data_IF_636972467811
#
_entry.id   IF_636972467811
#
_cell.length_a   1.000
_cell.length_b   1.000
_cell.length_c   1.000
_cell.angle_alpha   90.00
_cell.angle_beta   90.00
_cell.angle_gamma   90.00
#
_symmetry.space_group_name_H-M   'P 1'
#
loop_
_entity.id
_entity.type
_entity.pdbx_description
1 polymer ?
#
# COMPACT_ATOMS: atom_id res chain seq x y z
N UNK A 1 -0.69 9.56 -14.11
CA UNK A 1 -0.92 9.44 -12.71
C UNK A 1 -2.06 10.54 -12.22
N UNK A 2 -2.45 11.58 -12.99
CA UNK A 2 -3.39 12.59 -12.36
C UNK A 2 -2.60 13.46 -11.52
N UNK A 3 -1.58 13.52 -11.51
CA UNK A 3 -0.48 14.25 -10.48
C UNK A 3 0.26 15.20 -11.75
N UNK A 4 0.36 16.27 -11.58
CA UNK A 4 1.13 17.35 -12.08
C UNK A 4 2.17 18.02 -11.46
N UNK A 5 3.56 17.66 -11.92
CA UNK A 5 4.59 18.33 -10.63
C UNK A 5 4.52 20.04 -11.45
N UNK A 6 4.74 21.06 -10.51
CA UNK A 6 5.17 22.46 -10.66
C UNK A 6 6.59 22.69 -9.96
N UNK A 7 7.04 23.42 -10.94
CA UNK A 7 8.26 24.70 -9.91
C UNK A 7 7.57 25.35 -8.77
N UNK A 8 8.97 24.15 -7.79
CA UNK A 8 8.26 25.43 -6.28
C UNK A 8 10.00 25.81 -6.01
N UNK A 9 9.58 26.58 -5.05
CA UNK A 9 10.36 27.94 -5.00
C UNK A 9 11.76 26.92 -4.37
N UNK A 10 12.73 28.20 -3.92
CA UNK A 10 14.31 27.25 -2.93
C UNK A 10 13.66 26.27 -2.14
N UNK A 11 14.55 25.15 -1.75
CA UNK A 11 14.30 24.73 -0.33
C UNK A 11 13.10 23.24 -0.39
N UNK A 12 12.92 23.02 -1.70
CA UNK A 12 12.24 21.92 -1.83
C UNK A 12 12.50 21.03 -3.00
N UNK A 13 13.08 19.83 -2.83
CA UNK A 13 14.10 19.29 -3.90
C UNK A 13 12.99 18.51 -4.57
N UNK A 14 12.00 17.44 -3.60
CA UNK A 14 10.77 16.59 -4.17
C UNK A 14 9.33 17.27 -4.08
N UNK A 15 8.97 16.96 -4.95
CA UNK A 15 7.52 17.67 -5.17
C UNK A 15 6.54 16.57 -4.81
N UNK A 16 6.74 15.52 -4.91
CA UNK A 16 6.17 14.55 -4.79
C UNK A 16 6.59 13.00 -4.59
N UNK A 17 5.90 12.13 -3.81
CA UNK A 17 6.80 10.54 -3.54
C UNK A 17 5.90 9.53 -4.04
N UNK A 18 6.14 8.69 -4.51
CA UNK A 18 4.42 7.79 -5.46
C UNK A 18 5.28 6.68 -5.25
N UNK A 19 4.59 5.57 -4.64
CA UNK A 19 5.08 4.61 -4.77
C UNK A 19 4.45 3.49 -6.22
N UNK A 20 5.14 2.49 -6.48
CA UNK A 20 4.73 1.89 -8.23
C UNK A 20 5.14 0.50 -7.63
N UNK A 21 3.10 -0.08 -7.25
CA UNK A 21 3.61 -1.83 -7.60
C UNK A 21 3.36 -2.69 -8.22
N UNK A 22 4.43 -3.35 -8.66
CA UNK A 22 4.38 -4.22 -10.08
C UNK A 22 3.04 -5.19 -9.67
N UNK A 23 2.41 -5.52 -10.99
CA UNK A 23 1.52 -6.07 -10.85
C UNK A 23 1.65 -7.25 -12.45
N UNK A 24 0.64 -8.36 -12.35
CA UNK A 24 0.77 -9.18 -13.55
C UNK A 24 -1.29 -8.72 -13.62
N UNK A 25 -1.96 -8.76 -12.67
CA UNK A 25 -3.49 -8.42 -12.88
C UNK A 25 -3.88 -7.46 -11.66
N UNK A 26 -3.38 -6.16 -12.46
CA UNK A 26 -3.75 -4.82 -11.34
C UNK A 26 -5.14 -5.22 -10.67
N UNK A 27 -6.27 -5.10 -11.52
CA UNK A 27 -7.08 -5.59 -10.65
C UNK A 27 -7.93 -6.36 -9.48
N UNK A 28 -6.81 -7.37 -9.63
CA UNK A 28 -6.54 -8.38 -8.44
C UNK A 28 -5.81 -7.91 -7.09
N UNK A 29 -5.17 -7.01 -7.47
CA UNK A 29 -4.10 -6.42 -6.04
C UNK A 29 -4.98 -5.30 -5.71
N UNK A 30 -5.75 -4.10 -6.39
CA UNK A 30 -5.70 -3.13 -6.48
C UNK A 30 -6.91 -2.88 -4.68
N UNK A 31 -7.81 -4.04 -4.72
CA UNK A 31 -8.50 -3.52 -3.65
C UNK A 31 -7.83 -4.09 -2.14
N UNK A 32 -6.88 -5.12 -2.57
CA UNK A 32 -6.02 -5.00 -1.18
C UNK A 32 -5.32 -4.11 -1.01
N UNK A 33 -4.38 -3.03 -1.74
CA UNK A 33 -3.81 -2.24 -1.41
C UNK A 33 -4.86 -0.97 -0.95
N UNK A 34 -5.78 -0.76 -1.67
CA UNK A 34 -6.76 0.08 -1.01
C UNK A 34 -7.46 -0.18 0.59
N UNK A 35 -8.04 -1.50 1.10
CA UNK A 35 -8.31 -1.59 2.00
C UNK A 35 -6.91 -1.92 3.09
N UNK A 36 -5.66 -1.96 2.89
CA UNK A 36 -4.83 -1.78 3.74
C UNK A 36 -4.34 -0.43 4.38
N UNK A 37 -4.03 0.10 2.96
CA UNK A 37 -3.66 1.50 3.45
C UNK A 37 -5.13 2.22 3.77
N UNK A 38 -5.89 2.23 3.51
CA UNK A 38 -7.12 3.06 3.63
C UNK A 38 -7.04 3.88 2.90
N UNK A 39 -6.58 3.95 1.60
CA UNK A 39 -6.56 4.88 0.22
C UNK A 39 -8.16 4.60 -0.36
N UNK A 40 -8.37 5.59 -1.24
CA UNK A 40 -9.25 5.65 -2.52
C UNK A 40 -8.55 6.18 -3.61
N UNK A 41 -9.64 5.85 -4.44
CA UNK A 41 -9.33 6.44 -5.72
C UNK A 41 -9.65 7.80 -5.87
N UNK A 42 -9.18 8.67 -6.96
CA UNK A 42 -9.31 10.12 -7.12
C UNK A 42 -10.66 9.83 -7.33
N UNK A 43 -11.32 11.37 -7.25
CA UNK A 43 -12.71 11.49 -7.29
C UNK A 43 -13.12 10.94 -8.87
N UNK A 44 -13.83 10.48 -9.24
CA UNK A 44 -14.07 10.19 -11.24
C UNK A 44 -12.76 9.09 -11.39
N UNK A 45 -11.94 8.45 -11.12
CA UNK A 45 -10.71 7.55 -11.19
C UNK A 45 -10.24 6.44 -10.33
N UNK A 46 -11.76 5.85 -10.26
CA UNK A 46 -11.67 4.86 -8.72
C UNK A 46 -11.84 3.35 -9.89
N UNK A 47 -11.77 3.38 -11.06
CA UNK A 47 -11.63 2.08 -11.87
C UNK A 47 -10.76 1.34 -11.18
N UNK A 48 -10.63 -0.10 -11.70
CA UNK A 48 -9.96 -1.04 -11.43
C UNK A 48 -8.34 -0.89 -11.31
N UNK A 49 -7.75 0.04 -12.68
CA UNK A 49 -6.42 0.16 -12.56
C UNK A 49 -5.99 1.48 -11.96
N UNK A 50 -6.87 1.98 -11.98
CA UNK A 50 -6.34 3.71 -11.35
C UNK A 50 -5.82 4.00 -9.99
N UNK A 51 -4.96 4.63 -9.51
CA UNK A 51 -4.19 4.75 -8.67
C UNK A 51 -5.07 5.44 -7.37
N UNK A 52 -4.33 4.86 -6.12
CA UNK A 52 -4.99 4.73 -5.24
C UNK A 52 -3.95 6.64 -4.38
N UNK A 53 -5.00 7.11 -3.62
CA UNK A 53 -4.51 8.62 -3.04
C UNK A 53 -5.09 8.03 -1.50
N UNK A 54 -3.96 8.67 -0.81
CA UNK A 54 -4.48 8.94 0.49
C UNK A 54 -5.56 10.29 0.61
N UNK A 55 -6.64 9.59 1.95
CA UNK A 55 -7.76 10.74 1.82
C UNK A 55 -7.37 11.99 1.96
N UNK A 56 -6.24 12.31 3.39
CA UNK A 56 -5.23 13.31 3.34
C UNK A 56 -4.78 14.12 2.81
N UNK A 57 -4.34 13.32 2.08
CA UNK A 57 -3.28 14.28 0.80
C UNK A 57 -1.82 13.89 1.20
N UNK A 58 -1.79 13.43 2.45
CA UNK A 58 -0.41 13.32 3.40
C UNK A 58 0.45 12.57 3.13
N UNK A 59 0.29 11.41 2.50
CA UNK A 59 0.93 9.88 2.48
C UNK A 59 1.33 9.97 1.49
N UNK A 60 2.23 9.31 0.09
CA UNK A 60 2.75 8.94 -0.90
C UNK A 60 1.24 8.23 -2.12
N UNK A 61 0.73 8.74 -3.25
CA UNK A 61 0.46 8.09 -3.83
C UNK A 61 1.04 6.99 -4.13
N UNK A 62 0.09 5.49 -4.47
CA UNK A 62 0.10 4.64 -4.99
C UNK A 62 -0.38 4.42 -6.65
N UNK A 63 0.47 3.82 -7.18
CA UNK A 63 -0.04 3.43 -8.44
C UNK A 63 0.53 1.80 -9.05
N UNK A 64 -0.23 1.58 -9.43
CA UNK A 64 0.20 -0.32 -10.26
C UNK A 64 1.13 -0.59 -11.99
N UNK A 65 2.03 -1.06 -12.08
CA UNK A 65 2.86 -1.11 -12.77
C UNK A 65 2.62 -2.48 -13.73
N UNK A 66 2.09 -2.01 -15.10
CA UNK A 66 1.44 -3.39 -15.77
C UNK A 66 2.95 -3.97 -15.72
N UNK A 67 3.01 -5.90 -15.48
CA UNK A 67 4.18 -6.45 -15.55
C UNK A 67 3.91 -7.07 -17.06
N UNK A 68 5.11 -8.36 -17.72
CA UNK A 68 4.38 -8.59 -18.85
C UNK A 68 5.25 -10.49 -17.96
N UNK A 69 5.75 -10.14 -16.98
CA UNK A 69 5.99 -11.33 -16.70
C UNK A 69 6.36 -11.39 -15.33
N UNK A 70 5.59 -12.51 -13.92
CA UNK A 70 5.86 -12.19 -12.66
C UNK A 70 7.22 -12.03 -11.99
N UNK A 71 7.33 -11.19 -11.40
CA UNK A 71 8.78 -11.06 -10.44
C UNK A 71 9.21 -12.71 -9.53
N UNK A 72 10.26 -12.78 -10.38
CA UNK A 72 10.92 -14.19 -9.39
C UNK A 72 11.65 -13.54 -7.63
N UNK A 73 11.38 -12.81 -7.76
CA UNK A 73 12.05 -12.94 -5.68
C UNK A 73 11.02 -11.82 -4.91
N UNK A 74 11.29 -12.07 -3.74
CA UNK A 74 10.77 -10.92 -2.90
C UNK A 74 11.19 -9.38 -2.70
N UNK A 75 10.35 -8.69 -2.35
CA UNK A 75 10.60 -7.34 -2.46
C UNK A 75 11.49 -6.69 -1.69
N UNK A 76 12.46 -5.89 -1.90
CA UNK A 76 13.86 -5.54 -1.27
C UNK A 76 13.08 -4.08 -0.52
N UNK A 77 12.27 -3.54 -0.68
CA UNK A 77 11.92 -2.59 -0.20
C UNK A 77 10.81 -3.33 0.07
N UNK A 78 10.62 -2.63 1.98
CA UNK A 78 9.44 -2.70 3.11
C UNK A 78 8.77 -2.12 3.33
N UNK A 79 7.41 -1.95 2.81
CA UNK A 79 6.05 -1.52 3.31
C UNK A 79 5.71 -1.18 4.73
N UNK A 80 5.90 -0.52 5.59
CA UNK A 80 5.00 -0.61 6.42
C UNK A 80 3.61 0.33 6.87
N UNK A 81 2.41 -0.10 6.82
CA UNK A 81 1.63 0.62 7.44
C UNK A 81 1.51 0.65 8.96
N UNK A 82 2.02 2.01 9.76
CA UNK A 82 1.62 2.03 11.30
C UNK A 82 0.30 2.43 11.21
N UNK A 83 -0.49 2.07 12.32
CA UNK A 83 -1.51 2.27 12.66
C UNK A 83 -1.87 2.31 14.16
N UNK A 84 -2.71 3.04 14.89
CA UNK A 84 -3.02 2.30 16.35
C UNK A 84 -3.20 1.27 16.66
N UNK A 85 -2.93 0.75 17.56
CA UNK A 85 -3.26 -0.73 18.29
C UNK A 85 -4.56 -1.17 17.83
N UNK A 86 -5.72 -0.30 18.33
CA UNK A 86 -7.01 -0.59 18.08
C UNK A 86 -7.50 -0.34 17.11
N UNK A 87 -6.70 -0.30 16.10
CA UNK A 87 -7.39 -0.23 14.55
C UNK A 87 -6.35 -1.57 13.79
N UNK A 88 -5.29 -2.54 14.20
CA UNK A 88 -4.58 -3.32 13.77
C UNK A 88 -5.94 -4.13 13.12
N UNK A 89 -6.59 -4.99 13.80
CA UNK A 89 -7.01 -6.31 13.96
C UNK A 89 -8.57 -5.81 12.70
N UNK A 90 -9.04 -4.46 12.70
CA UNK A 90 -10.00 -4.22 11.64
C UNK A 90 -9.14 -4.03 9.91
N UNK A 91 -8.03 -3.46 10.14
CA UNK A 91 -7.57 -2.76 9.13
C UNK A 91 -6.76 -4.62 8.67
N UNK A 92 -6.25 -5.17 8.98
CA UNK A 92 -5.55 -7.10 9.04
C UNK A 92 -7.22 -7.57 8.64
N UNK A 93 -8.37 -7.12 9.05
CA UNK A 93 -9.11 -8.47 8.58
C UNK A 93 -10.00 -7.28 6.95
N UNK A 94 -9.99 -5.85 7.45
CA UNK A 94 -10.12 -5.75 5.80
C UNK A 94 -9.59 -6.04 4.55
N UNK A 95 -8.19 -6.02 4.85
CA UNK A 95 -7.08 -6.51 3.81
C UNK A 95 -7.31 -7.81 3.10
N UNK A 96 -7.58 -9.05 4.42
CA UNK A 96 -7.63 -10.15 3.74
C UNK A 96 -8.83 -10.53 3.32
N UNK A 97 -9.79 -9.59 3.72
CA UNK A 97 -11.44 -9.94 3.26
C UNK A 97 -11.21 -9.42 1.47
N UNK A 98 -10.46 -8.66 1.16
CA UNK A 98 -10.17 -7.53 -0.14
C UNK A 98 -8.74 -8.74 -0.99
N UNK A 99 -8.89 -9.91 -0.76
CA UNK A 99 -7.76 -10.57 -1.46
C UNK A 99 -6.26 -10.92 -0.91
N UNK A 100 -6.10 -10.48 0.37
CA UNK A 100 -5.12 -10.67 0.78
C UNK A 100 -5.00 -11.52 1.71
N UNK A 101 -3.39 -11.94 1.99
CA UNK A 101 -3.24 -13.14 2.79
C UNK A 101 -2.02 -12.99 4.22
N UNK A 102 -2.46 -13.46 5.10
CA UNK A 102 -1.76 -13.58 6.37
C UNK A 102 0.01 -14.20 6.09
N UNK A 103 0.75 -13.49 5.93
CA UNK A 103 1.98 -14.26 5.84
C UNK A 103 3.04 -14.57 6.97
N UNK A 104 2.49 -14.12 8.14
CA UNK A 104 3.09 -13.99 9.13
C UNK A 104 2.46 -12.86 10.31
N UNK A 105 2.35 -13.64 11.93
CA UNK A 105 1.98 -13.33 12.63
C UNK A 105 2.82 -13.48 14.16
N UNK A 106 3.89 -14.16 13.46
CA UNK A 106 5.08 -14.52 14.42
C UNK A 106 5.37 -13.33 15.44
N UNK A 107 5.40 -11.89 15.19
CA UNK A 107 6.18 -10.74 15.74
C UNK A 107 4.72 -9.64 16.64
N UNK A 108 3.16 -10.62 15.88
CA UNK A 108 2.45 -9.92 16.75
C UNK A 108 1.97 -9.29 18.13
N UNK A 109 1.82 -8.34 18.27
CA UNK A 109 1.39 -7.08 17.66
C UNK A 109 2.24 -6.22 17.36
N UNK A 110 3.53 -6.47 17.65
CA UNK A 110 4.55 -5.71 17.20
C UNK A 110 4.22 -5.13 15.42
N UNK A 111 4.34 -6.57 14.41
CA UNK A 111 3.32 -6.15 13.39
C UNK A 111 2.65 -7.67 12.72
N UNK A 112 2.51 -7.31 11.56
CA UNK A 112 2.09 -8.49 11.23
C UNK A 112 2.28 -8.79 9.59
N UNK A 113 2.86 -9.78 8.77
CA UNK A 113 2.80 -9.28 7.27
C UNK A 113 1.79 -9.87 6.70
N UNK A 114 1.65 -9.05 5.89
CA UNK A 114 0.60 -9.83 4.61
C UNK A 114 1.38 -9.31 2.95
N UNK A 115 0.27 -10.38 2.62
CA UNK A 115 0.83 -10.40 0.71
C UNK A 115 -0.32 -9.89 0.07
N UNK A 116 -0.33 -9.09 -1.04
CA UNK A 116 -1.27 -9.34 -1.88
C UNK A 116 -1.32 -10.69 -2.67
N UNK A 117 -2.61 -10.55 -3.50
CA UNK A 117 -2.23 -11.99 -4.44
C UNK A 117 -1.27 -12.11 -5.51
N UNK A 118 -0.33 -11.57 -5.58
CA UNK A 118 0.91 -11.89 -6.43
C UNK A 118 1.76 -11.60 -5.34
N UNK A 119 1.85 -11.67 -4.23
CA UNK A 119 3.13 -11.76 -3.40
C UNK A 119 3.60 -10.36 -3.06
N UNK A 120 3.19 -9.26 -3.62
CA UNK A 120 4.00 -8.17 -2.91
C UNK A 120 3.19 -7.98 -1.20
N UNK A 121 4.71 -7.74 -0.78
CA UNK A 121 4.32 -7.89 1.17
C UNK A 121 3.57 -6.58 1.69
N UNK A 122 3.10 -6.27 2.44
CA UNK A 122 3.28 -5.12 3.76
C UNK A 122 3.29 -5.78 4.71
N UNK A 123 4.01 -4.95 5.94
CA UNK A 123 3.46 -4.91 7.62
C UNK A 123 2.73 -4.09 7.98
N UNK A 124 1.37 -4.66 8.79
CA UNK A 124 0.72 -3.78 9.26
C UNK A 124 1.52 -3.39 10.84
N UNK A 125 1.76 -2.08 11.19
CA UNK A 125 2.65 -2.26 12.32
C UNK A 125 1.66 -1.41 13.84
N UNK A 126 2.23 -2.03 14.61
CA UNK A 126 1.59 -0.89 16.10
C UNK A 126 2.59 -0.65 16.94
N UNK A 127 2.99 0.11 17.87
CA UNK A 127 3.69 0.83 19.08
C UNK A 127 4.05 -0.55 19.88
N UNK A 128 2.73 -1.63 20.30
CA UNK A 128 2.94 -2.29 21.01
C UNK A 128 4.17 -3.57 20.31
N UNK A 129 4.65 -3.71 22.21
CA UNK A 129 5.55 -5.21 22.23
C UNK A 129 6.70 -4.59 21.35
N UNK A 130 7.26 -3.63 21.22
CA UNK A 130 8.57 -3.46 20.47
C UNK A 130 9.85 -3.29 21.57
N UNK A 131 9.50 -3.54 22.58
CA UNK A 131 10.78 -3.34 23.55
C UNK A 131 11.47 -4.86 23.48
#
# INVERSE_FOLDING_TARGET
LGLETVPRGPGRSVQKLELAIDAMDIPSIRPFWKAVLAYTGEPGYDGPTDPLIDPTREGPAVWFQQMDQPRPQRNRIHVDVSVPHDEADSRIASALAAGGTLVSDRRARAFWVLADAEGNEVCVTTWQDRD
#
